data_IF_386505027078
#
_entry.id   IF_386505027078
#
_cell.length_a   1.000
_cell.length_b   1.000
_cell.length_c   1.000
_cell.angle_alpha   90.00
_cell.angle_beta   90.00
_cell.angle_gamma   90.00
#
_symmetry.space_group_name_H-M   'P 1'
#
loop_
_entity.id
_entity.type
_entity.pdbx_description
1 polymer ?
#
# COMPACT_ATOMS: atom_id res chain seq x y z
N UNK A 1 -3.79 -15.56 29.85
CA UNK A 1 -2.56 -15.36 28.55
C UNK A 1 -3.35 -14.17 27.51
N UNK A 2 -2.71 -13.16 26.93
CA UNK A 2 -2.49 -12.10 26.89
C UNK A 2 -2.42 -11.95 25.19
N UNK A 3 -2.67 -10.88 24.40
CA UNK A 3 -2.21 -10.31 22.96
C UNK A 3 -1.94 -9.31 23.18
N UNK A 4 -0.98 -8.55 22.54
CA UNK A 4 -0.33 -7.32 22.31
C UNK A 4 -1.56 -6.44 21.48
N UNK A 5 -1.44 -5.29 22.01
CA UNK A 5 -2.62 -3.87 21.46
C UNK A 5 -1.77 -2.99 21.54
N UNK A 6 -2.15 -1.81 20.03
CA UNK A 6 -1.11 -0.79 20.03
C UNK A 6 -0.96 0.74 21.25
N UNK A 7 -2.19 -0.02 22.16
CA UNK A 7 -1.77 0.53 23.80
C UNK A 7 -2.10 -0.44 24.73
N UNK A 8 -1.67 -1.55 25.11
CA UNK A 8 -1.58 -1.93 26.24
C UNK A 8 -1.85 -3.58 25.82
N UNK A 9 -2.10 -4.21 26.39
CA UNK A 9 -2.59 -6.09 25.93
C UNK A 9 -4.68 -6.28 25.96
N UNK A 10 -4.82 -7.19 25.19
CA UNK A 10 -5.68 -8.28 25.08
C UNK A 10 -6.05 -8.93 26.29
N UNK A 11 -6.85 -9.17 27.33
CA UNK A 11 -6.74 -10.53 27.97
C UNK A 11 -7.64 -11.63 27.33
N UNK A 12 -7.05 -12.82 27.07
CA UNK A 12 -7.46 -13.13 25.72
C UNK A 12 -9.12 -14.14 26.55
N UNK A 13 -8.72 -14.42 28.08
CA UNK A 13 -9.84 -14.85 28.71
C UNK A 13 -11.31 -14.39 28.90
N UNK A 14 -11.30 -13.01 29.34
CA UNK A 14 -12.50 -12.53 29.17
C UNK A 14 -12.44 -10.94 28.07
N UNK A 15 -11.90 -10.95 27.16
CA UNK A 15 -11.47 -9.93 26.28
C UNK A 15 -11.26 -9.01 26.35
N UNK A 16 -10.92 -8.48 27.53
CA UNK A 16 -10.60 -7.17 28.62
C UNK A 16 -9.41 -6.53 27.92
N UNK A 17 -10.09 -5.20 26.83
CA UNK A 17 -9.37 -4.03 26.71
C UNK A 17 -8.42 -3.70 27.95
N UNK A 18 -6.94 -3.78 28.19
CA UNK A 18 -5.77 -3.47 29.49
C UNK A 18 -5.24 -2.29 28.91
N UNK A 19 -5.41 -1.09 29.17
CA UNK A 19 -4.38 -0.25 28.36
C UNK A 19 -3.27 -0.26 29.61
N UNK A 20 -1.90 0.24 29.10
CA UNK A 20 -0.97 0.16 29.42
C UNK A 20 -0.20 1.36 30.42
N UNK A 21 -1.53 1.52 31.60
CA UNK A 21 -0.99 2.42 32.48
C UNK A 21 -0.59 1.61 33.73
N UNK A 22 0.48 2.34 34.17
CA UNK A 22 1.41 1.53 35.69
C UNK A 22 0.12 1.79 36.68
N UNK A 23 -0.95 2.56 36.71
CA UNK A 23 -1.28 2.10 37.91
C UNK A 23 -2.80 1.36 38.12
N UNK A 24 -3.20 0.56 36.42
CA UNK A 24 -3.95 -0.18 35.80
C UNK A 24 -3.41 -1.85 37.24
N UNK A 25 -4.36 -2.41 37.70
CA UNK A 25 -4.05 -3.43 38.40
C UNK A 25 -4.01 -4.40 37.79
N UNK A 26 -5.04 -4.94 36.75
CA UNK A 26 -4.51 -5.46 35.22
C UNK A 26 -3.22 -5.66 34.54
N UNK A 27 -2.75 -3.95 34.38
CA UNK A 27 -1.59 -3.84 33.62
C UNK A 27 -0.45 -4.77 34.78
N UNK A 28 -0.82 -4.21 36.07
CA UNK A 28 0.63 -4.63 37.23
C UNK A 28 0.50 -6.52 36.99
N UNK A 29 -0.83 -6.85 36.93
CA UNK A 29 -0.76 -8.22 36.35
C UNK A 29 -0.19 -9.10 35.31
N UNK A 30 -0.46 -8.12 34.01
CA UNK A 30 0.00 -8.58 32.74
C UNK A 30 1.80 -8.28 33.03
N UNK A 31 2.35 -7.55 33.68
CA UNK A 31 4.12 -7.21 33.81
C UNK A 31 4.33 -8.62 34.87
N UNK A 32 3.57 -8.75 35.89
CA UNK A 32 4.35 -9.80 36.35
C UNK A 32 4.19 -11.39 35.58
N UNK A 33 2.96 -11.31 34.67
CA UNK A 33 3.24 -12.63 33.97
C UNK A 33 4.20 -12.62 33.25
N UNK A 34 4.38 -11.63 32.50
CA UNK A 34 5.80 -10.97 31.66
C UNK A 34 6.86 -11.94 32.76
N UNK A 35 7.04 -11.61 33.71
CA UNK A 35 8.27 -11.21 34.20
C UNK A 35 8.82 -12.93 34.52
N UNK A 36 7.51 -13.75 34.89
CA UNK A 36 7.07 -15.54 35.26
C UNK A 36 7.66 -15.92 33.74
N UNK A 37 8.56 -15.22 32.76
CA UNK A 37 8.72 -15.61 30.97
C UNK A 37 8.06 -16.40 30.39
N UNK A 38 6.46 -15.78 30.19
CA UNK A 38 5.88 -15.74 29.51
C UNK A 38 5.62 -14.82 28.52
N UNK A 39 4.98 -14.92 27.38
CA UNK A 39 5.08 -14.39 26.56
C UNK A 39 3.33 -14.20 25.67
N UNK A 40 3.37 -12.89 25.29
CA UNK A 40 1.88 -12.33 24.83
C UNK A 40 1.76 -12.69 23.48
N UNK A 41 0.65 -13.45 22.92
CA UNK A 41 0.43 -13.37 21.49
C UNK A 41 0.55 -11.95 20.72
N UNK A 42 1.04 -12.35 19.61
CA UNK A 42 1.03 -10.56 18.78
C UNK A 42 -0.60 -10.23 18.18
N UNK A 43 -0.34 -8.69 18.34
CA UNK A 43 -1.90 -8.08 18.07
C UNK A 43 -2.49 -8.71 16.50
N UNK A 44 -1.74 -8.79 15.46
CA UNK A 44 -1.86 -9.99 14.43
C UNK A 44 -1.06 -11.13 14.40
N UNK A 45 -2.37 -11.73 13.17
CA UNK A 45 -1.74 -12.92 12.90
C UNK A 45 -0.50 -13.14 11.64
N UNK A 46 -0.13 -14.12 11.18
CA UNK A 46 0.44 -13.77 9.68
C UNK A 46 -0.65 -13.60 8.59
N UNK A 47 -1.69 -14.30 8.51
CA UNK A 47 -2.89 -14.10 7.46
C UNK A 47 -3.08 -12.65 7.59
N UNK A 48 -3.35 -12.18 8.90
CA UNK A 48 -3.45 -10.60 9.07
C UNK A 48 -2.87 -9.55 8.81
N UNK A 49 -1.40 -10.08 8.87
CA UNK A 49 -1.12 -9.02 8.45
C UNK A 49 -0.61 -9.11 6.62
N UNK A 50 -0.58 -9.59 6.08
CA UNK A 50 -0.87 -10.27 4.94
C UNK A 50 -1.57 -9.81 4.48
N UNK A 51 -2.74 -10.23 4.67
CA UNK A 51 -4.05 -9.36 4.03
C UNK A 51 -4.12 -7.61 4.33
N UNK A 52 -3.66 -6.96 5.30
CA UNK A 52 -3.06 -5.61 5.44
C UNK A 52 -2.34 -5.18 4.30
N UNK A 53 -1.23 -5.85 4.52
CA UNK A 53 0.10 -5.63 3.11
C UNK A 53 -0.64 -5.66 1.92
N UNK A 54 -1.45 -7.02 1.64
CA UNK A 54 -2.25 -6.60 0.53
C UNK A 54 -3.12 -5.85 0.01
N UNK A 55 -4.18 -5.14 0.96
CA UNK A 55 -4.77 -4.05 0.73
C UNK A 55 -3.42 -2.89 0.56
N UNK A 56 -2.64 -2.32 1.36
CA UNK A 56 -1.99 -1.32 0.84
C UNK A 56 -0.75 -1.49 -0.36
N UNK A 57 -0.55 -2.38 -0.70
CA UNK A 57 -0.08 -2.61 -1.85
C UNK A 57 -1.16 -2.34 -3.04
N UNK A 58 -2.09 -3.41 -2.83
CA UNK A 58 -3.48 -2.34 -3.96
C UNK A 58 -3.79 -1.53 -3.66
N UNK A 59 -4.22 -0.15 -2.66
CA UNK A 59 -3.69 1.15 -2.60
C UNK A 59 -2.62 1.86 -3.58
N UNK A 60 -1.70 1.56 -3.04
CA UNK A 60 -0.19 2.26 -3.59
C UNK A 60 -0.30 1.64 -5.01
N UNK A 61 -0.71 0.84 -5.49
CA UNK A 61 -0.90 0.29 -7.59
C UNK A 61 -1.69 0.93 -7.82
N UNK A 62 -2.89 1.17 -6.90
CA UNK A 62 -4.36 2.12 -7.94
C UNK A 62 -3.64 3.88 -7.71
N UNK A 63 -3.14 4.30 -7.12
CA UNK A 63 -3.04 5.23 -6.67
C UNK A 63 -1.43 5.98 -7.63
N UNK A 64 -0.61 4.93 -7.46
CA UNK A 64 0.35 4.59 -9.20
C UNK A 64 -0.47 4.64 -10.51
N UNK A 65 -1.19 4.18 -10.77
CA UNK A 65 -1.74 3.57 -12.40
C UNK A 65 -2.78 5.18 -12.49
N UNK A 66 -3.38 5.54 -11.25
CA UNK A 66 -3.91 7.20 -11.38
C UNK A 66 -3.27 8.03 -11.90
N UNK A 67 -2.31 8.36 -11.15
CA UNK A 67 -1.23 9.64 -11.12
C UNK A 67 -0.55 8.92 -12.75
N UNK A 68 -0.12 7.81 -13.32
CA UNK A 68 0.57 7.48 -14.42
C UNK A 68 -0.04 7.38 -15.93
N UNK A 69 -2.01 7.24 -15.56
CA UNK A 69 -2.68 7.69 -16.62
C UNK A 69 -2.83 9.26 -16.63
N UNK A 70 -2.69 10.34 -15.65
CA UNK A 70 -3.01 11.64 -15.86
C UNK A 70 -1.33 11.97 -16.60
N UNK A 71 -0.60 11.46 -16.38
CA UNK A 71 1.12 11.81 -16.90
C UNK A 71 0.97 10.83 -18.20
N UNK A 72 -0.08 9.94 -19.06
CA UNK A 72 -0.43 9.76 -20.11
C UNK A 72 -0.70 10.69 -20.72
N UNK A 73 -2.14 11.59 -20.39
CA UNK A 73 -2.94 12.06 -20.62
C UNK A 73 -2.19 13.20 -21.16
N UNK A 74 -1.26 13.83 -20.21
CA UNK A 74 -0.49 15.18 -20.42
C UNK A 74 0.53 15.13 -21.74
N UNK A 75 1.25 13.67 -21.61
CA UNK A 75 2.18 13.61 -22.48
C UNK A 75 1.32 13.58 -24.10
N UNK A 76 0.38 13.27 -24.55
CA UNK A 76 -0.61 12.66 -25.58
C UNK A 76 -0.68 14.54 -26.16
N UNK A 77 -1.49 14.91 -25.29
CA UNK A 77 -1.42 16.60 -25.35
C UNK A 77 0.26 17.31 -25.89
N UNK A 78 1.37 17.34 -25.09
CA UNK A 78 2.17 17.68 -25.05
C UNK A 78 3.09 17.29 -26.47
N UNK A 79 2.87 16.11 -27.14
CA UNK A 79 3.11 15.43 -28.17
C UNK A 79 2.11 16.45 -28.94
N UNK A 80 1.19 16.55 -29.29
CA UNK A 80 0.30 17.32 -30.36
C UNK A 80 0.55 18.92 -30.33
N UNK A 81 1.20 19.84 -29.41
CA UNK A 81 1.49 20.85 -28.88
C UNK A 81 2.94 20.98 -29.58
N UNK A 82 4.08 20.12 -29.35
CA UNK A 82 4.88 19.96 -30.48
C UNK A 82 4.95 19.55 -31.96
N UNK A 83 3.77 19.14 -32.29
CA UNK A 83 3.23 18.85 -33.18
C UNK A 83 2.71 20.14 -34.48
N UNK A 84 2.54 21.02 -33.11
CA UNK A 84 2.01 22.57 -33.33
C UNK A 84 3.10 23.76 -33.42
N UNK A 85 4.18 23.23 -33.58
CA UNK A 85 5.76 24.13 -33.14
C UNK A 85 5.73 24.58 -31.86
N UNK A 86 4.79 24.03 -30.78
CA UNK A 86 5.29 24.67 -29.64
C UNK A 86 5.32 23.40 -28.69
N UNK A 87 7.04 23.51 -28.46
CA UNK A 87 7.51 22.30 -27.35
C UNK A 87 7.48 22.96 -26.18
N UNK A 88 6.58 21.84 -25.54
CA UNK A 88 6.56 22.11 -24.02
C UNK A 88 7.73 21.64 -23.15
N UNK A 89 8.08 21.99 -22.12
CA UNK A 89 9.14 21.79 -21.07
C UNK A 89 9.17 20.26 -20.42
N UNK A 90 8.12 19.96 -20.63
CA UNK A 90 7.37 17.98 -19.46
C UNK A 90 7.57 17.68 -20.67
N UNK A 91 7.49 17.72 -21.86
CA UNK A 91 7.65 16.55 -23.15
C UNK A 91 8.79 15.91 -23.06
N UNK A 92 8.40 14.11 -22.71
CA UNK A 92 8.96 13.17 -22.58
C UNK A 92 9.08 12.53 -23.81
N UNK A 93 10.47 12.13 -23.52
CA UNK A 93 10.79 11.13 -24.90
C UNK A 93 9.38 10.11 -25.22
N UNK A 94 9.56 9.59 -26.25
CA UNK A 94 8.49 8.55 -27.04
C UNK A 94 7.28 9.30 -27.87
N UNK A 95 7.21 8.42 -29.18
CA UNK A 95 6.19 8.79 -29.85
C UNK A 95 4.71 8.56 -29.38
N UNK A 96 3.94 9.18 -29.94
CA UNK A 96 2.10 9.18 -29.09
C UNK A 96 2.03 7.85 -29.55
N UNK A 97 2.26 7.06 -30.51
CA UNK A 97 2.16 5.19 -30.69
C UNK A 97 2.27 4.80 -29.46
N UNK A 98 3.66 5.00 -28.58
CA UNK A 98 4.31 4.52 -27.88
C UNK A 98 3.45 4.87 -26.99
N UNK A 99 3.26 6.22 -26.63
CA UNK A 99 2.21 6.38 -25.12
C UNK A 99 1.01 6.23 -25.05
N UNK A 100 -0.04 6.01 -26.74
CA UNK A 100 -0.88 5.13 -26.09
C UNK A 100 -1.01 3.73 -26.11
N UNK A 101 -0.09 3.17 -26.33
CA UNK A 101 0.14 1.38 -26.09
C UNK A 101 0.61 1.34 -24.32
N UNK A 102 1.15 2.08 -23.78
CA UNK A 102 1.95 2.78 -22.71
C UNK A 102 0.60 2.63 -21.90
N UNK A 103 -0.46 3.68 -22.20
CA UNK A 103 -2.05 4.42 -21.40
C UNK A 103 -2.20 2.97 -21.73
N UNK A 104 -2.45 2.34 -22.73
CA UNK A 104 -3.72 0.85 -22.87
C UNK A 104 -3.25 -0.04 -21.60
N UNK A 105 -1.59 -0.61 -21.90
CA UNK A 105 -0.81 -1.05 -20.01
C UNK A 105 -1.71 -0.61 -19.27
N UNK A 106 -1.18 0.36 -18.49
CA UNK A 106 -1.68 0.82 -17.38
C UNK A 106 -2.80 1.01 -17.08
N UNK A 107 -3.96 1.14 -18.01
CA UNK A 107 -5.32 1.38 -17.61
C UNK A 107 -5.78 -0.18 -17.57
N UNK A 108 -4.99 -1.31 -18.27
CA UNK A 108 -5.56 -2.97 -18.11
C UNK A 108 -4.71 -3.27 -16.82
N UNK A 109 -4.11 -2.79 -16.14
CA UNK A 109 -3.08 -3.26 -15.10
C UNK A 109 -3.53 -2.66 -13.69
N UNK A 110 -4.93 -3.28 -13.45
CA UNK A 110 -5.81 -3.16 -12.06
C UNK A 110 -6.19 -3.79 -11.15
N UNK A 111 -6.97 -4.10 -10.06
CA UNK A 111 -7.68 -5.33 -9.49
C UNK A 111 -8.40 -6.22 -10.59
N UNK A 112 -7.79 -7.52 -9.91
CA UNK A 112 -8.47 -8.53 -10.94
C UNK A 112 -7.81 -8.70 -11.99
N UNK A 113 -6.74 -8.15 -12.43
CA UNK A 113 -5.73 -8.96 -13.35
C UNK A 113 -4.63 -9.53 -13.03
N UNK A 114 -3.49 -10.15 -14.14
CA UNK A 114 -2.11 -10.75 -13.46
C UNK A 114 -1.42 -9.82 -13.35
N UNK A 115 -1.25 -10.18 -12.10
CA UNK A 115 0.30 -9.64 -12.14
C UNK A 115 -0.10 -8.34 -10.63
N UNK A 116 -1.20 -7.95 -11.07
CA UNK A 116 -1.85 -6.60 -10.20
C UNK A 116 -1.85 -7.28 -8.46
N UNK A 117 -1.60 -6.65 -7.45
CA UNK A 117 -0.26 -5.05 -7.19
C UNK A 117 0.76 -4.85 -7.43
N UNK A 118 1.36 -6.20 -8.16
CA UNK A 118 2.49 -6.37 -7.44
C UNK A 118 3.48 -5.61 -8.61
N UNK A 119 4.71 -4.14 -7.68
CA UNK A 119 5.52 -3.07 -8.21
C UNK A 119 6.33 -4.02 -9.20
N UNK A 120 7.03 -4.97 -9.34
CA UNK A 120 7.46 -5.82 -10.57
C UNK A 120 7.14 -5.83 -12.26
N UNK A 121 5.94 -5.98 -11.92
CA UNK A 121 5.03 -6.12 -12.72
C UNK A 121 4.18 -5.03 -14.00
N UNK A 122 4.63 -3.68 -12.95
CA UNK A 122 4.57 -2.43 -13.62
C UNK A 122 4.87 -1.92 -14.87
N UNK A 123 3.58 -1.39 -16.25
CA UNK A 123 4.12 -1.38 -17.38
C UNK A 123 5.13 -0.12 -17.24
N UNK A 124 6.23 -0.43 -18.19
CA UNK A 124 6.77 0.74 -18.21
C UNK A 124 7.17 1.90 -19.32
N UNK A 125 7.14 3.13 -18.88
CA UNK A 125 7.30 4.24 -20.01
C UNK A 125 8.14 3.89 -21.24
N UNK A 126 7.87 4.99 -22.03
CA UNK A 126 8.56 4.93 -23.23
C UNK A 126 9.87 5.52 -23.11
N UNK A 127 10.81 5.28 -24.01
CA UNK A 127 12.25 5.98 -24.27
C UNK A 127 12.36 6.49 -25.32
#
# INVERSE_FOLDING_TARGET
MYKIQSYGVLRVEDNAAIPGDPDNYDWKAYLLWLAEGNTPAPEFTDDELAALQLAKDIEAASAWRFTELQLTARQLEAIEEDEADETPADLLPGTRKQWLKYRGQVSNWKEGTESFPDIEHRPVRPS
#
